data_IF_249274017410
#
_entry.id   IF_249274017410
#
_cell.length_a   1.000
_cell.length_b   1.000
_cell.length_c   1.000
_cell.angle_alpha   90.00
_cell.angle_beta   90.00
_cell.angle_gamma   90.00
#
_symmetry.space_group_name_H-M   'P 1'
#
loop_
_entity.id
_entity.type
_entity.pdbx_description
1 polymer ?
#
# COMPACT_ATOMS: atom_id res chain seq x y z
N UNK A 1 69.85 32.75 61.37
CA UNK A 1 69.29 33.52 59.85
C UNK A 1 68.99 33.02 58.70
N UNK A 2 67.45 32.28 58.82
CA UNK A 2 67.24 31.14 57.64
C UNK A 2 66.41 32.03 56.82
N UNK A 3 67.17 32.30 55.49
CA UNK A 3 66.04 32.62 53.91
C UNK A 3 65.05 31.72 53.86
N UNK A 4 63.88 32.32 53.91
CA UNK A 4 63.11 31.07 53.15
C UNK A 4 62.70 31.65 51.38
N UNK A 5 63.04 30.73 50.70
CA UNK A 5 62.86 31.15 49.30
C UNK A 5 61.38 30.92 48.94
N UNK A 6 60.27 31.39 48.56
CA UNK A 6 59.09 31.21 48.06
C UNK A 6 59.11 31.20 46.35
N UNK A 7 58.68 29.65 46.31
CA UNK A 7 58.44 29.70 44.37
C UNK A 7 56.68 29.79 44.52
N UNK A 8 56.66 30.65 43.30
CA UNK A 8 55.23 30.46 42.97
C UNK A 8 55.53 30.28 41.20
N UNK A 9 54.59 29.00 41.72
CA UNK A 9 54.15 28.20 41.15
C UNK A 9 52.67 28.59 39.86
N UNK A 10 53.32 29.19 38.48
CA UNK A 10 52.71 29.69 37.67
C UNK A 10 51.56 28.58 36.99
N UNK A 11 49.98 28.44 37.59
CA UNK A 11 49.41 27.21 37.02
C UNK A 11 49.09 28.00 35.44
N UNK A 12 49.56 27.37 34.38
CA UNK A 12 48.63 27.70 33.47
C UNK A 12 47.49 26.94 32.78
N UNK A 13 46.20 27.36 33.05
CA UNK A 13 45.25 26.69 32.57
C UNK A 13 45.12 26.54 30.88
N UNK A 14 45.35 25.54 29.97
CA UNK A 14 44.62 25.51 28.95
C UNK A 14 44.05 25.14 28.61
N UNK A 15 42.86 26.03 28.07
CA UNK A 15 41.76 25.91 27.55
C UNK A 15 41.41 24.84 26.41
N UNK A 16 41.76 23.99 26.37
CA UNK A 16 41.44 22.66 24.78
C UNK A 16 39.90 22.42 24.56
N UNK A 17 39.85 23.41 24.21
CA UNK A 17 38.24 22.97 23.14
C UNK A 17 37.26 21.77 23.15
N UNK A 18 36.43 22.56 23.87
CA UNK A 18 34.75 21.90 22.94
C UNK A 18 34.77 21.74 21.60
N UNK A 19 35.46 21.45 20.82
CA UNK A 19 35.40 20.85 19.55
C UNK A 19 35.16 19.56 18.83
N UNK A 20 35.48 18.78 19.57
CA UNK A 20 35.65 17.43 19.22
C UNK A 20 34.43 16.95 19.66
N UNK A 21 33.15 16.80 20.78
CA UNK A 21 32.14 16.23 20.47
C UNK A 21 31.29 16.69 19.75
N UNK A 22 30.96 17.85 19.11
CA UNK A 22 30.31 18.17 18.11
C UNK A 22 30.53 17.46 17.08
N UNK A 23 31.70 17.23 16.35
CA UNK A 23 32.32 16.60 15.00
C UNK A 23 31.72 14.76 15.65
N UNK A 24 31.94 14.27 16.53
CA UNK A 24 31.81 12.89 17.10
C UNK A 24 30.16 12.65 17.03
N UNK A 25 29.45 13.51 17.51
CA UNK A 25 28.17 13.27 17.27
C UNK A 25 26.98 13.57 16.46
N UNK A 26 28.10 14.29 15.06
CA UNK A 26 27.25 14.63 13.98
C UNK A 26 27.97 13.62 12.97
N UNK A 27 29.17 12.70 13.18
CA UNK A 27 29.36 11.27 12.64
C UNK A 27 28.85 10.75 13.31
N UNK A 28 28.37 10.38 14.40
CA UNK A 28 27.41 9.01 14.82
C UNK A 28 25.73 8.91 14.02
N UNK A 29 25.63 10.53 14.19
CA UNK A 29 24.44 10.34 13.72
C UNK A 29 24.00 10.69 12.57
N UNK A 30 25.11 10.56 11.58
CA UNK A 30 25.37 10.34 10.09
C UNK A 30 25.49 8.87 9.65
N UNK A 31 26.51 7.96 10.51
CA UNK A 31 27.06 6.45 10.39
C UNK A 31 25.45 5.86 10.94
N UNK A 32 24.67 6.50 12.09
CA UNK A 32 23.25 6.09 12.63
C UNK A 32 22.38 6.50 11.10
N UNK A 33 22.13 7.49 10.31
CA UNK A 33 21.34 7.86 9.09
C UNK A 33 21.83 7.08 7.99
N UNK A 34 23.07 6.30 7.81
CA UNK A 34 23.48 5.28 7.03
C UNK A 34 23.45 4.05 7.04
N UNK A 35 22.49 3.77 8.23
CA UNK A 35 21.76 2.15 8.39
C UNK A 35 20.82 1.65 8.63
N UNK A 36 20.18 3.57 8.45
CA UNK A 36 18.58 3.21 8.16
C UNK A 36 17.99 2.50 6.61
N UNK A 37 17.56 1.67 6.54
CA UNK A 37 17.12 0.78 5.31
C UNK A 37 15.95 2.12 4.73
N UNK A 38 15.98 1.58 3.43
CA UNK A 38 15.46 2.68 2.22
C UNK A 38 13.84 2.08 2.49
N UNK A 39 13.26 2.47 2.39
CA UNK A 39 11.48 1.97 2.03
C UNK A 39 11.11 1.88 0.47
N UNK A 40 10.85 1.03 0.26
CA UNK A 40 9.69 1.48 -1.32
C UNK A 40 8.13 0.53 -1.32
N UNK A 41 7.37 1.39 -1.17
CA UNK A 41 5.87 0.62 -0.96
C UNK A 41 5.51 0.74 -2.64
N UNK A 42 5.37 -0.71 -2.89
CA UNK A 42 4.88 -0.73 -4.17
C UNK A 42 3.52 -1.31 -3.92
N UNK A 43 2.68 -0.11 -4.42
CA UNK A 43 0.75 -0.91 -4.76
C UNK A 43 0.28 -0.48 -6.01
N UNK A 44 0.02 -1.74 -6.17
CA UNK A 44 -0.93 -2.18 -7.16
C UNK A 44 -2.45 -1.85 -7.25
N UNK A 45 -2.70 -1.56 -8.25
CA UNK A 45 -4.24 -0.36 -8.33
C UNK A 45 -5.31 -1.75 -9.48
N UNK A 46 -6.16 -2.22 -8.51
CA UNK A 46 -7.06 -3.18 -9.15
C UNK A 46 -6.44 -4.69 -9.39
N UNK A 47 -5.46 -5.40 -8.82
CA UNK A 47 -4.95 -6.69 -8.96
C UNK A 47 -5.44 -7.70 -8.21
N UNK A 48 -5.81 -8.58 -8.64
CA UNK A 48 -7.04 -9.98 -8.01
C UNK A 48 -6.40 -10.68 -6.95
N UNK A 49 -7.00 -11.59 -6.28
CA UNK A 49 -5.89 -11.46 -4.90
C UNK A 49 -4.97 -13.38 -5.43
N UNK A 50 -5.41 -13.69 -6.90
CA UNK A 50 -4.63 -14.75 -7.53
C UNK A 50 -4.10 -14.37 -8.91
N UNK A 51 -3.80 -13.14 -8.73
CA UNK A 51 -2.80 -12.97 -10.03
C UNK A 51 -1.68 -12.07 -9.99
N UNK A 52 -0.87 -13.05 -9.35
CA UNK A 52 0.36 -13.47 -9.37
C UNK A 52 0.82 -14.77 -9.16
N UNK A 53 1.69 -15.69 -9.75
CA UNK A 53 2.27 -16.84 -9.72
C UNK A 53 2.51 -17.17 -8.22
N UNK A 54 3.28 -16.58 -7.59
CA UNK A 54 3.23 -16.77 -6.01
C UNK A 54 1.77 -17.10 -5.29
N UNK A 55 0.79 -16.42 -5.70
CA UNK A 55 -0.29 -16.24 -5.08
C UNK A 55 -1.70 -17.53 -5.79
N UNK A 56 -1.30 -18.38 -6.67
CA UNK A 56 -1.16 -19.58 -7.37
C UNK A 56 -2.00 -19.39 -8.98
N UNK A 57 -1.58 -18.21 -9.37
CA UNK A 57 -1.99 -17.95 -11.15
C UNK A 57 -1.48 -19.03 -11.49
N UNK A 58 -1.48 -19.92 -12.79
CA UNK A 58 -0.57 -20.66 -13.36
C UNK A 58 -0.90 -20.33 -15.16
N UNK A 59 -1.10 -18.83 -15.48
CA UNK A 59 -1.42 -18.34 -16.66
C UNK A 59 -0.92 -17.04 -16.97
N UNK A 60 -0.12 -16.47 -15.76
CA UNK A 60 0.38 -15.36 -15.73
C UNK A 60 2.37 -15.38 -16.16
N UNK A 61 3.28 -14.54 -16.73
CA UNK A 61 4.60 -14.85 -16.08
C UNK A 61 4.44 -13.11 -15.27
N UNK A 62 5.20 -13.63 -13.97
CA UNK A 62 5.10 -12.55 -12.76
C UNK A 62 6.35 -12.73 -11.89
N UNK A 63 7.59 -13.21 -13.11
CA UNK A 63 8.87 -13.17 -11.97
C UNK A 63 9.11 -12.28 -11.35
N UNK A 64 9.21 -10.92 -11.48
CA UNK A 64 10.04 -10.30 -10.68
C UNK A 64 9.35 -9.66 -9.27
N UNK A 65 7.48 -9.64 -9.20
CA UNK A 65 6.79 -9.84 -8.34
C UNK A 65 7.17 -11.13 -7.09
N UNK A 66 7.38 -12.26 -8.14
CA UNK A 66 7.63 -13.42 -7.89
C UNK A 66 8.84 -13.48 -6.35
N UNK A 67 9.67 -13.16 -6.93
CA UNK A 67 10.82 -12.83 -6.51
C UNK A 67 10.55 -11.92 -5.17
N UNK A 68 9.95 -10.76 -5.10
CA UNK A 68 9.43 -9.89 -3.97
C UNK A 68 9.26 -11.10 -3.04
N UNK A 69 8.08 -11.86 -3.24
CA UNK A 69 7.24 -12.32 -2.28
C UNK A 69 7.97 -13.39 -1.58
N UNK A 70 8.79 -14.44 -2.50
CA UNK A 70 9.81 -15.70 -2.34
C UNK A 70 10.58 -15.26 -1.90
N UNK A 71 11.47 -14.02 -1.74
CA UNK A 71 12.86 -13.87 -0.71
C UNK A 71 11.93 -12.65 0.31
N UNK A 72 11.15 -12.67 0.95
CA UNK A 72 10.66 -12.39 1.62
C UNK A 72 9.20 -13.30 2.21
N UNK A 73 8.19 -12.42 3.18
CA UNK A 73 6.99 -12.91 4.04
C UNK A 73 6.25 -12.75 3.02
N UNK A 74 5.42 -13.72 2.42
CA UNK A 74 4.26 -13.56 2.33
C UNK A 74 3.12 -13.81 3.14
N UNK A 75 1.98 -12.71 3.14
CA UNK A 75 0.77 -12.89 3.91
C UNK A 75 -0.39 -13.55 2.83
N UNK A 76 -1.06 -15.00 3.33
CA UNK A 76 -2.10 -15.81 2.70
C UNK A 76 -3.44 -14.38 3.22
N UNK A 77 -3.68 -14.01 4.31
CA UNK A 77 -4.59 -13.27 4.87
C UNK A 77 -4.78 -11.67 5.49
N UNK A 78 -4.47 -11.07 4.12
CA UNK A 78 -4.03 -9.59 4.14
C UNK A 78 -5.38 -9.37 3.36
N UNK A 79 -5.93 -8.05 4.19
CA UNK A 79 -7.15 -7.17 3.71
C UNK A 79 -6.68 -5.85 3.60
N UNK A 80 -7.29 -5.23 2.58
CA UNK A 80 -7.99 -3.66 1.62
C UNK A 80 -9.25 -2.86 2.26
N UNK A 81 -9.03 -2.07 1.83
CA UNK A 81 -10.62 -1.15 1.05
C UNK A 81 -11.35 -1.85 -0.08
N UNK A 82 -12.42 -2.14 -0.32
CA UNK A 82 -13.26 -2.73 -1.28
C UNK A 82 -13.12 -1.47 -2.60
N UNK A 83 -12.26 -0.43 -2.64
CA UNK A 83 -12.11 0.65 -3.63
C UNK A 83 -10.98 1.12 -3.20
N UNK A 84 -10.13 1.92 -4.46
CA UNK A 84 -8.90 2.68 -4.57
C UNK A 84 -8.63 3.85 -2.81
N UNK A 85 -9.26 4.96 -3.14
CA UNK A 85 -9.23 5.86 -2.21
C UNK A 85 -9.16 5.72 -0.48
N UNK A 86 -10.24 4.97 -0.04
CA UNK A 86 -10.52 4.35 0.84
C UNK A 86 -9.22 3.38 1.38
N UNK A 87 -8.89 2.88 0.24
CA UNK A 87 -7.74 1.90 0.26
C UNK A 87 -5.95 2.70 0.82
N UNK A 88 -6.05 3.27 -0.05
CA UNK A 88 -4.72 4.63 0.16
C UNK A 88 -4.94 5.25 1.37
N UNK A 89 -6.06 5.57 1.43
CA UNK A 89 -6.18 6.45 2.72
C UNK A 89 -5.78 6.03 3.90
N UNK A 90 -6.46 4.84 4.17
CA UNK A 90 -6.23 3.71 5.26
C UNK A 90 -4.33 2.90 5.53
N UNK A 91 -3.79 3.00 3.89
CA UNK A 91 -2.92 3.01 4.33
C UNK A 91 -2.18 3.93 4.24
N UNK A 92 -2.05 5.02 4.26
CA UNK A 92 -0.83 6.07 4.43
C UNK A 92 -1.52 6.76 5.58
N UNK A 93 -2.26 6.55 6.44
CA UNK A 93 -2.76 7.09 7.60
C UNK A 93 -2.40 6.24 9.04
N UNK A 94 -2.54 4.61 8.25
CA UNK A 94 -2.61 3.84 9.78
C UNK A 94 -4.21 3.28 10.32
N UNK A 95 -5.25 4.58 9.79
CA UNK A 95 -6.55 3.89 10.47
C UNK A 95 -7.31 3.94 9.40
N UNK A 96 -8.79 3.39 10.01
CA UNK A 96 -9.82 3.31 8.89
C UNK A 96 -10.34 4.00 7.91
N UNK A 97 -10.84 4.00 7.24
CA UNK A 97 -11.20 5.03 6.02
C UNK A 97 -12.08 6.09 6.61
N UNK A 98 -13.00 5.78 7.20
CA UNK A 98 -14.12 6.33 8.18
C UNK A 98 -12.88 7.31 9.40
N UNK A 99 -12.34 6.81 9.87
CA UNK A 99 -11.47 7.91 10.75
C UNK A 99 -10.35 8.56 10.44
N UNK A 100 -9.68 8.38 8.73
CA UNK A 100 -8.90 9.34 7.89
C UNK A 100 -10.32 10.08 7.27
N UNK A 101 -11.10 10.40 6.93
CA UNK A 101 -12.04 10.98 6.55
C UNK A 101 -12.23 10.91 5.35
N UNK A 102 -12.09 10.02 4.70
CA UNK A 102 -11.78 9.20 3.35
C UNK A 102 -12.89 7.92 3.06
N UNK A 103 -14.21 7.73 3.14
CA UNK A 103 -14.68 6.47 3.14
C UNK A 103 -15.54 6.21 1.97
N UNK A 104 -15.04 6.96 0.64
CA UNK A 104 -15.66 6.53 -0.40
C UNK A 104 -14.60 7.18 -1.49
N UNK A 105 -14.44 7.28 -2.65
CA UNK A 105 -13.34 7.85 -3.71
C UNK A 105 -13.49 8.88 -4.00
N UNK A 106 -12.51 9.58 -3.88
CA UNK A 106 -11.80 11.15 -3.75
C UNK A 106 -13.14 11.01 -5.09
N UNK A 107 -12.77 12.88 -4.89
CA UNK A 107 -13.71 12.93 -6.35
C UNK A 107 -12.84 14.52 -7.13
N UNK A 108 -12.96 14.28 -8.27
CA UNK A 108 -11.63 15.44 -8.77
C UNK A 108 -12.69 16.37 -9.44
N UNK A 109 -12.99 17.02 -8.64
CA UNK A 109 -13.48 18.60 -8.33
C UNK A 109 -13.07 19.50 -6.97
N UNK A 110 -12.63 20.35 -7.81
CA UNK A 110 -12.22 21.29 -6.60
C UNK A 110 -13.21 21.86 -6.08
N UNK A 111 -14.57 22.13 -6.36
CA UNK A 111 -15.83 22.75 -5.41
C UNK A 111 -16.01 21.68 -4.35
N UNK A 112 -16.16 20.07 -4.70
CA UNK A 112 -16.59 19.83 -3.71
C UNK A 112 -15.50 19.05 -2.24
N UNK A 113 -14.58 19.15 -2.98
CA UNK A 113 -13.11 19.08 -1.90
C UNK A 113 -12.94 17.67 -1.10
N UNK A 114 -13.68 16.60 -1.99
CA UNK A 114 -13.86 15.47 -1.37
C UNK A 114 -12.35 14.84 -1.64
N UNK A 115 -11.60 14.82 -0.63
CA UNK A 115 -10.60 13.70 -0.79
C UNK A 115 -9.79 13.88 1.25
N UNK A 116 -8.35 13.01 1.07
CA UNK A 116 -7.96 12.66 2.35
C UNK A 116 -7.75 13.94 2.90
N UNK A 117 -7.79 14.10 3.96
CA UNK A 117 -7.84 15.78 4.90
C UNK A 117 -6.75 15.73 5.69
N UNK A 118 -6.19 17.46 4.75
CA UNK A 118 -4.43 17.75 4.66
C UNK A 118 -4.54 17.77 6.66
N UNK A 119 -4.98 17.39 7.61
CA UNK A 119 -5.13 17.62 8.70
C UNK A 119 -4.59 16.24 9.34
N UNK A 120 -4.88 15.28 8.16
CA UNK A 120 -4.48 13.55 8.66
C UNK A 120 -2.52 13.54 8.39
N UNK A 121 -2.09 12.69 9.66
CA UNK A 121 -0.77 12.73 9.83
C UNK A 121 -0.39 11.40 8.84
N UNK A 122 0.53 11.60 8.01
CA UNK A 122 0.85 10.48 6.74
C UNK A 122 2.14 9.69 7.06
N UNK A 123 1.90 8.04 6.24
CA UNK A 123 3.14 7.66 6.23
C UNK A 123 4.07 8.23 5.72
N UNK A 124 3.70 9.28 5.10
CA UNK A 124 5.26 10.14 4.28
C UNK A 124 5.59 11.25 5.36
N UNK A 125 4.67 12.02 5.72
CA UNK A 125 5.32 12.82 6.78
C UNK A 125 6.09 12.24 8.08
N UNK A 126 5.38 10.61 8.41
CA UNK A 126 6.13 10.56 9.16
C UNK A 126 7.51 9.81 8.86
N UNK A 127 7.65 9.93 7.83
CA UNK A 127 9.29 9.33 7.28
C UNK A 127 10.04 10.90 7.02
N UNK A 128 9.67 11.57 6.54
CA UNK A 128 9.69 13.19 6.58
C UNK A 128 10.33 13.47 7.85
N UNK A 129 9.55 13.44 8.64
CA UNK A 129 10.12 13.97 10.09
C UNK A 129 11.08 13.16 10.58
N UNK A 130 11.32 11.97 9.99
CA UNK A 130 12.33 11.08 10.69
C UNK A 130 13.69 11.18 9.82
N UNK A 131 13.42 12.45 8.44
CA UNK A 131 14.84 13.23 7.67
C UNK A 131 15.17 11.66 6.58
N UNK A 132 13.74 11.07 6.25
CA UNK A 132 14.10 10.55 5.34
C UNK A 132 14.07 11.27 3.95
N UNK A 133 13.61 11.12 2.69
CA UNK A 133 13.62 11.83 1.08
C UNK A 133 12.39 11.61 1.01
N UNK A 134 11.22 11.34 0.83
CA UNK A 134 10.26 11.12 0.43
C UNK A 134 10.06 11.61 -0.96
N UNK A 135 9.34 10.19 -1.60
CA UNK A 135 8.88 10.43 -3.37
C UNK A 135 7.31 9.64 -3.12
N UNK A 136 6.46 10.13 -3.89
CA UNK A 136 5.46 9.74 -5.19
C UNK A 136 5.55 9.66 -5.87
N UNK A 137 5.21 8.29 -6.74
CA UNK A 137 5.17 8.27 -7.70
C UNK A 137 3.83 7.69 -8.60
N UNK A 138 3.43 7.75 -9.55
CA UNK A 138 2.25 7.59 -10.06
C UNK A 138 0.89 7.55 -9.78
N UNK A 139 -0.20 6.92 -8.81
CA UNK A 139 -1.73 7.05 -9.43
C UNK A 139 -1.71 7.70 -7.26
N UNK A 140 -2.23 8.73 -7.26
CA UNK A 140 -2.57 8.95 -5.98
C UNK A 140 -4.04 9.32 -5.46
N UNK A 141 -4.84 9.79 -5.98
CA UNK A 141 -6.34 9.15 -6.05
C UNK A 141 -7.05 9.36 -4.73
N UNK A 142 -6.60 10.74 -3.74
CA UNK A 142 -6.82 11.05 -2.55
C UNK A 142 -6.71 12.31 -2.47
N UNK A 143 -7.75 12.91 -3.63
CA UNK A 143 -7.92 14.66 -4.30
C UNK A 143 -7.01 15.58 -4.33
N UNK A 144 -7.37 16.37 -5.44
CA UNK A 144 -6.73 17.70 -6.24
C UNK A 144 -6.69 18.51 -5.61
N UNK A 145 -7.71 19.05 -4.21
CA UNK A 145 -7.36 20.35 -3.83
C UNK A 145 -5.68 20.78 -3.16
N UNK A 146 -5.56 21.64 -3.36
CA UNK A 146 -3.92 21.82 -2.65
C UNK A 146 -3.35 21.39 -1.48
N UNK A 147 -4.08 21.15 -0.30
CA UNK A 147 -4.14 20.93 0.86
C UNK A 147 -3.77 19.27 0.84
N UNK A 148 -4.12 18.68 -0.17
CA UNK A 148 -4.81 16.87 -0.50
C UNK A 148 -3.61 16.63 -1.17
N UNK A 149 -2.85 17.37 -1.84
CA UNK A 149 -2.09 16.75 -3.03
C UNK A 149 -0.78 16.10 -2.51
N UNK A 150 0.07 15.51 -3.23
CA UNK A 150 0.96 14.91 -2.54
C UNK A 150 2.01 15.15 -1.82
N UNK A 151 2.34 16.48 -2.46
CA UNK A 151 3.55 17.77 -1.74
C UNK A 151 2.81 18.25 -0.67
N UNK A 152 1.83 18.40 -0.15
CA UNK A 152 0.62 18.76 0.86
C UNK A 152 0.65 17.70 1.90
N UNK A 153 0.51 16.63 1.39
CA UNK A 153 1.01 15.22 2.74
C UNK A 153 2.05 14.69 2.72
N UNK A 154 3.48 15.33 2.39
CA UNK A 154 4.47 14.70 2.81
C UNK A 154 5.28 14.15 2.32
N UNK A 155 5.41 14.56 0.88
CA UNK A 155 5.61 13.65 0.05
C UNK A 155 7.20 15.06 -0.59
N UNK A 156 8.12 15.23 -0.55
CA UNK A 156 9.17 16.00 -0.99
C UNK A 156 9.17 15.92 -2.61
N UNK A 157 9.16 14.98 -3.22
CA UNK A 157 9.07 14.69 -4.79
C UNK A 157 7.68 14.20 -5.17
N UNK A 158 7.31 14.51 -6.18
CA UNK A 158 5.70 14.05 -6.92
C UNK A 158 5.65 13.39 -8.02
N UNK A 159 5.52 12.42 -8.73
CA UNK A 159 5.34 12.45 -10.03
C UNK A 159 4.04 11.56 -10.34
N UNK A 160 2.96 11.79 -11.38
CA UNK A 160 1.90 11.10 -11.22
C UNK A 160 0.53 11.72 -11.76
N UNK A 161 -0.37 11.42 -11.58
CA UNK A 161 -2.06 11.38 -11.54
C UNK A 161 -2.62 11.77 -10.50
N UNK A 162 -3.77 12.85 -10.36
CA UNK A 162 -4.48 12.65 -9.22
C UNK A 162 -5.77 12.68 -8.94
N UNK A 163 -5.98 11.86 -10.25
CA UNK A 163 -7.20 11.10 -10.00
C UNK A 163 -7.24 9.57 -10.62
N UNK A 164 -8.24 9.00 -10.44
CA UNK A 164 -8.71 7.47 -10.39
C UNK A 164 -8.15 6.64 -11.64
N UNK A 165 -8.23 7.27 -12.47
CA UNK A 165 -7.46 6.64 -13.74
C UNK A 165 -7.59 7.85 -15.03
N UNK A 166 -6.38 7.40 -15.85
CA UNK A 166 -5.91 7.86 -17.12
C UNK A 166 -5.32 6.82 -18.13
N UNK A 167 -5.55 7.90 -19.61
CA UNK A 167 -4.95 6.95 -20.46
C UNK A 167 -3.69 6.83 -20.39
N UNK A 168 -2.84 5.87 -20.78
CA UNK A 168 -1.21 5.51 -20.20
C UNK A 168 -0.67 6.16 -21.64
N UNK A 169 -1.18 6.63 -22.91
CA UNK A 169 -0.16 7.79 -23.84
C UNK A 169 -0.66 8.79 -23.42
N UNK A 170 -1.92 8.81 -23.37
CA UNK A 170 -2.27 10.70 -23.33
C UNK A 170 -2.29 11.57 -22.03
N UNK A 171 -1.95 10.46 -20.90
CA UNK A 171 -2.86 10.94 -19.79
C UNK A 171 -3.53 11.83 -19.28
N UNK A 172 -4.52 11.59 -19.98
CA UNK A 172 -6.51 12.22 -20.08
C UNK A 172 -7.06 11.10 -19.12
N UNK A 173 -7.42 12.02 -18.40
CA UNK A 173 -8.70 11.25 -17.27
C UNK A 173 -10.00 11.53 -18.16
N UNK A 174 -10.96 10.30 -18.16
CA UNK A 174 -11.99 10.63 -19.74
C UNK A 174 -13.39 9.46 -19.05
N UNK A 175 -13.36 9.55 -16.88
CA UNK A 175 -14.43 8.76 -16.39
C UNK A 175 -15.70 9.36 -16.41
N UNK A 176 -15.45 10.61 -16.37
CA UNK A 176 -16.72 11.70 -15.95
C UNK A 176 -16.78 13.20 -16.21
N UNK A 177 -17.75 13.81 -17.15
CA UNK A 177 -17.50 15.33 -17.38
C UNK A 177 -16.36 15.39 -18.72
N UNK A 178 -16.29 16.29 -19.38
CA UNK A 178 -14.96 16.58 -20.03
C UNK A 178 -13.64 15.81 -19.80
N UNK A 179 -13.05 15.25 -20.75
CA UNK A 179 -11.92 15.02 -20.74
C UNK A 179 -10.68 15.63 -20.11
N UNK A 180 -9.71 15.72 -18.66
CA UNK A 180 -8.93 16.83 -18.58
C UNK A 180 -7.78 15.74 -18.70
N UNK A 181 -6.11 16.51 -19.07
CA UNK A 181 -5.33 16.16 -18.72
C UNK A 181 -4.39 16.23 -17.24
N UNK A 182 -4.13 14.84 -16.58
CA UNK A 182 -3.80 14.79 -15.35
C UNK A 182 -2.21 14.03 -15.29
N UNK A 183 -1.82 14.61 -15.53
CA UNK A 183 -0.12 14.44 -14.95
C UNK A 183 0.59 15.55 -14.54
N UNK A 184 0.99 15.39 -13.34
CA UNK A 184 1.82 16.39 -12.65
C UNK A 184 3.47 16.28 -12.18
N UNK A 185 4.56 16.96 -11.99
CA UNK A 185 5.46 17.08 -11.28
C UNK A 185 5.22 17.64 -10.24
N UNK A 186 5.40 17.89 -8.67
CA UNK A 186 5.43 18.46 -7.81
C UNK A 186 4.79 19.79 -8.33
N UNK A 187 3.19 19.30 -8.32
CA UNK A 187 1.89 19.80 -7.85
C UNK A 187 2.25 20.94 -9.61
N UNK A 188 2.75 20.99 -10.56
CA UNK A 188 2.73 21.68 -11.99
C UNK A 188 2.65 20.22 -13.18
N UNK A 189 1.66 20.64 -13.71
CA UNK A 189 1.28 20.18 -14.90
C UNK A 189 2.40 19.77 -15.82
N UNK A 190 2.87 18.65 -16.22
CA UNK A 190 3.69 18.23 -17.42
C UNK A 190 3.20 17.64 -18.47
N UNK A 191 3.31 17.60 -19.54
CA UNK A 191 3.45 16.92 -20.67
C UNK A 191 4.02 16.09 -21.59
N UNK A 192 4.04 14.75 -21.65
CA UNK A 192 4.29 13.93 -22.68
C UNK A 192 3.90 13.25 -23.65
N UNK A 193 2.93 13.35 -23.91
CA UNK A 193 2.48 13.08 -24.72
C UNK A 193 2.75 11.90 -25.68
N UNK A 194 2.29 10.37 -25.78
CA UNK A 194 2.50 9.50 -26.68
C UNK A 194 3.29 8.77 -25.68
N UNK A 195 4.48 9.05 -24.65
CA UNK A 195 4.91 8.21 -24.05
C UNK A 195 4.08 7.74 -22.97
N UNK A 196 4.39 6.33 -22.95
CA UNK A 196 3.85 4.96 -22.09
C UNK A 196 4.09 5.56 -20.27
N UNK A 197 3.56 5.70 -19.72
CA UNK A 197 3.27 6.41 -18.20
C UNK A 197 3.87 5.10 -17.67
N UNK A 198 3.55 4.15 -17.67
CA UNK A 198 4.28 3.40 -16.57
C UNK A 198 5.66 3.57 -17.05
N UNK A 199 6.28 3.83 -18.43
CA UNK A 199 7.87 3.37 -18.59
C UNK A 199 8.53 5.32 -17.26
N UNK A 200 7.30 6.41 -17.83
CA UNK A 200 7.60 7.37 -16.93
C UNK A 200 7.76 7.35 -15.82
N UNK A 201 7.02 6.20 -14.76
CA UNK A 201 6.93 6.27 -13.72
C UNK A 201 8.53 5.53 -13.00
N UNK A 202 8.80 4.45 -13.84
CA UNK A 202 10.01 3.71 -13.78
C UNK A 202 11.26 4.92 -13.85
N UNK A 203 11.28 5.86 -15.06
CA UNK A 203 12.69 6.61 -15.12
C UNK A 203 12.69 7.52 -14.24
N UNK A 204 10.95 8.15 -13.74
CA UNK A 204 11.24 9.06 -12.40
C UNK A 204 11.72 8.16 -10.94
N UNK A 205 10.99 7.20 -11.02
CA UNK A 205 11.46 6.25 -9.70
C UNK A 205 12.99 6.23 -9.59
N UNK A 206 14.12 5.97 -10.96
CA UNK A 206 15.22 5.42 -10.85
C UNK A 206 15.89 6.63 -10.74
N UNK A 207 15.61 7.74 -11.39
CA UNK A 207 16.01 9.15 -11.06
C UNK A 207 16.08 9.82 -9.90
N UNK A 208 14.75 9.32 -8.71
CA UNK A 208 15.01 9.41 -7.52
C UNK A 208 15.65 8.68 -6.82
N UNK A 209 15.76 7.46 -6.76
CA UNK A 209 16.68 6.98 -6.31
C UNK A 209 18.40 6.51 -6.21
N UNK A 210 18.57 7.24 -7.49
CA UNK A 210 19.69 7.99 -8.09
C UNK A 210 20.53 9.16 -7.20
N UNK A 211 19.61 9.51 -6.95
CA UNK A 211 19.65 11.70 -6.27
C UNK A 211 19.72 11.25 -4.72
N UNK A 212 18.86 9.99 -4.21
CA UNK A 212 18.79 9.47 -2.92
C UNK A 212 19.93 8.36 -2.32
N UNK A 213 20.79 7.68 -3.29
CA UNK A 213 21.59 6.48 -2.92
C UNK A 213 22.28 6.68 -1.85
N UNK A 214 22.36 7.99 -0.99
CA UNK A 214 23.14 8.23 -0.29
C UNK A 214 22.67 8.17 1.10
N UNK A 215 21.44 8.45 0.76
CA UNK A 215 20.34 8.95 2.34
C UNK A 215 19.19 8.09 2.06
N UNK A 216 19.02 7.62 3.39
CA UNK A 216 17.61 6.87 3.81
C UNK A 216 16.55 7.87 2.64
N UNK A 217 15.15 6.85 2.16
CA UNK A 217 14.59 6.90 1.40
C UNK A 217 13.14 6.31 1.90
N UNK A 218 12.13 6.84 1.59
CA UNK A 218 10.55 6.35 1.57
C UNK A 218 9.70 6.67 -0.18
N UNK A 219 9.97 5.51 -1.03
CA UNK A 219 9.17 5.65 -1.61
C UNK A 219 7.86 5.27 -1.85
N UNK A 220 6.81 6.03 -2.25
CA UNK A 220 5.63 5.21 -2.48
C UNK A 220 5.50 5.38 -4.26
N UNK A 221 5.14 3.79 -4.41
CA UNK A 221 5.52 3.63 -6.05
C UNK A 221 3.82 3.10 -5.93
N UNK A 222 3.13 3.80 -6.45
CA UNK A 222 1.60 3.65 -6.09
C UNK A 222 1.21 3.32 -7.87
N UNK A 223 1.56 2.88 -8.02
CA UNK A 223 1.48 2.03 -9.92
C UNK A 223 0.12 2.24 -9.98
N UNK A 224 -0.67 2.38 -11.48
CA UNK A 224 -1.89 1.98 -11.94
C UNK A 224 -2.23 1.67 -12.57
N UNK A 225 -1.47 0.18 -12.67
CA UNK A 225 -1.64 -0.94 -12.95
C UNK A 225 -1.72 -1.95 -12.00
N UNK A 226 -2.65 -3.19 -12.47
CA UNK A 226 -3.53 -2.97 -13.95
C UNK A 226 -4.97 -2.51 -14.04
N UNK A 227 -5.15 -1.72 -13.44
CA UNK A 227 -6.39 -0.82 -13.48
C UNK A 227 -6.58 -0.46 -14.59
N UNK A 228 -7.95 -0.60 -15.49
CA UNK A 228 -7.99 -0.16 -16.98
C UNK A 228 -7.88 1.23 -17.13
N UNK A 229 -7.21 1.34 -18.66
CA UNK A 229 -7.17 1.36 -19.52
C UNK A 229 -6.20 -0.33 -20.07
N UNK A 230 -6.20 -1.71 -20.34
CA UNK A 230 -5.73 -2.75 -20.21
C UNK A 230 -4.64 -2.40 -21.44
N UNK A 231 -3.70 -1.71 -21.25
CA UNK A 231 -2.73 -1.31 -22.30
C UNK A 231 -1.52 -1.85 -21.84
N UNK A 232 -1.16 -3.09 -21.89
CA UNK A 232 -0.23 -4.25 -22.18
C UNK A 232 0.66 -3.83 -23.33
N UNK A 233 2.30 -3.90 -22.63
CA UNK A 233 3.62 -4.07 -24.02
C UNK A 233 2.39 -5.30 -25.15
N UNK A 234 2.77 -4.76 -26.27
CA UNK A 234 2.70 -5.67 -27.55
C UNK A 234 3.08 -6.81 -27.28
N UNK A 235 4.17 -7.05 -26.71
CA UNK A 235 4.98 -8.55 -26.97
C UNK A 235 4.36 -9.38 -26.05
N UNK A 236 3.52 -9.17 -24.62
CA UNK A 236 2.85 -9.80 -23.89
C UNK A 236 1.79 -9.84 -24.29
N UNK A 237 1.01 -8.93 -24.81
CA UNK A 237 -0.37 -9.23 -25.87
C UNK A 237 -0.32 -10.27 -26.71
N UNK A 238 0.78 -10.68 -27.80
CA UNK A 238 1.76 -11.61 -28.56
C UNK A 238 1.38 -12.58 -27.85
N UNK A 239 1.83 -12.69 -27.11
CA UNK A 239 2.47 -13.91 -25.63
C UNK A 239 1.07 -14.56 -25.64
N UNK A 240 -0.13 -13.82 -24.78
CA UNK A 240 -0.79 -14.40 -24.23
C UNK A 240 -1.73 -14.95 -25.21
N UNK A 241 -2.19 -13.98 -26.71
CA UNK A 241 -2.90 -14.74 -27.49
C UNK A 241 -2.25 -16.20 -28.13
N UNK A 242 -1.07 -16.32 -28.44
CA UNK A 242 -0.22 -16.87 -28.77
C UNK A 242 -0.46 -18.21 -27.95
N UNK A 243 -0.52 -18.33 -26.58
CA UNK A 243 -1.28 -19.10 -25.33
C UNK A 243 -2.65 -19.47 -25.37
N UNK A 244 -3.31 -19.04 -26.13
CA UNK A 244 -5.14 -19.27 -26.23
C UNK A 244 -5.53 -18.61 -25.36
N UNK A 245 -4.74 -17.57 -24.52
CA UNK A 245 -5.90 -17.00 -23.10
C UNK A 245 -6.84 -16.30 -24.13
N UNK A 246 -8.18 -16.54 -23.36
CA UNK A 246 -9.24 -15.56 -24.16
C UNK A 246 -9.53 -14.26 -23.59
N UNK A 247 -9.96 -13.25 -24.30
CA UNK A 247 -10.44 -12.09 -23.98
C UNK A 247 -11.53 -12.25 -22.47
N UNK A 248 -11.25 -11.36 -21.81
CA UNK A 248 -10.89 -9.81 -21.57
C UNK A 248 -9.40 -10.53 -21.06
N UNK A 249 -9.03 -11.52 -20.60
CA UNK A 249 -8.21 -12.17 -19.50
C UNK A 249 -6.72 -12.08 -20.59
N UNK A 250 -6.36 -12.03 -21.50
CA UNK A 250 -5.24 -11.76 -22.37
C UNK A 250 -5.34 -10.63 -22.36
N UNK A 251 -6.05 -9.42 -22.12
CA UNK A 251 -5.75 -7.99 -22.25
C UNK A 251 -4.93 -7.75 -20.57
N UNK A 252 -5.46 -7.83 -20.05
CA UNK A 252 -5.23 -7.89 -18.22
C UNK A 252 -3.68 -8.86 -17.93
N UNK A 253 -3.66 -10.30 -18.62
CA UNK A 253 -2.24 -10.87 -18.51
C UNK A 253 -1.24 -10.16 -19.11
N UNK A 254 -1.67 -9.58 -20.09
CA UNK A 254 -0.44 -8.55 -20.78
C UNK A 254 -0.10 -7.25 -20.06
N UNK A 255 -0.95 -6.89 -19.29
CA UNK A 255 -0.75 -5.86 -18.29
C UNK A 255 0.13 -6.13 -16.92
N UNK A 256 -0.60 -7.51 -16.46
CA UNK A 256 -0.22 -7.37 -15.62
C UNK A 256 1.59 -7.94 -15.59
N UNK A 257 1.58 -9.01 -16.69
CA UNK A 257 3.18 -8.94 -17.58
C UNK A 257 4.24 -7.85 -18.25
N UNK A 258 3.47 -6.47 -18.25
CA UNK A 258 3.81 -5.57 -18.16
C UNK A 258 4.35 -4.30 -17.48
N UNK A 259 3.74 -4.58 -15.85
CA UNK A 259 3.83 -4.34 -14.94
C UNK A 259 5.03 -5.17 -14.27
N UNK A 260 4.93 -6.24 -14.65
CA UNK A 260 6.08 -7.42 -13.54
C UNK A 260 7.20 -6.32 -14.63
N UNK A 261 7.52 -6.90 -15.72
CA UNK A 261 8.53 -5.86 -16.27
C UNK A 261 9.16 -4.38 -15.96
N UNK A 262 8.17 -3.57 -15.40
CA UNK A 262 8.48 -1.92 -14.68
C UNK A 262 9.28 -2.58 -13.36
N UNK A 263 8.27 -3.01 -13.04
CA UNK A 263 8.98 -3.39 -11.26
C UNK A 263 10.10 -4.18 -11.46
N UNK A 264 10.76 -5.42 -12.32
CA UNK A 264 11.94 -5.70 -12.19
C UNK A 264 12.84 -4.58 -13.05
N UNK A 265 12.65 -3.06 -13.89
CA UNK A 265 13.36 -2.27 -13.84
C UNK A 265 14.00 -1.85 -13.06
N UNK A 266 12.81 -1.66 -11.71
CA UNK A 266 13.45 -0.94 -10.47
C UNK A 266 13.80 -1.85 -9.66
N UNK A 267 13.62 -3.22 -9.52
CA UNK A 267 14.40 -3.85 -8.70
C UNK A 267 15.98 -3.84 -9.34
N UNK A 268 16.19 -4.03 -10.38
CA UNK A 268 17.11 -4.09 -11.14
C UNK A 268 18.62 -2.25 -11.11
N UNK A 269 17.82 -1.53 -10.76
CA UNK A 269 18.28 -0.14 -10.23
C UNK A 269 18.96 -0.24 -9.22
N UNK A 270 18.03 -0.58 -8.20
CA UNK A 270 18.44 -0.96 -6.68
C UNK A 270 19.70 -1.94 -6.84
N UNK A 271 19.90 -2.97 -7.58
CA UNK A 271 20.59 -3.80 -7.34
C UNK A 271 22.28 -3.16 -8.45
N UNK A 272 22.27 -2.44 -9.03
CA UNK A 272 23.04 -1.27 -10.19
C UNK A 272 23.67 -0.61 -9.17
N UNK A 273 23.05 0.19 -8.62
CA UNK A 273 23.29 1.12 -7.31
C UNK A 273 23.74 0.29 -5.91
N UNK A 274 23.78 -1.12 -5.61
CA UNK A 274 24.13 -2.11 -4.45
C UNK A 274 23.73 -1.50 -3.71
N UNK A 275 22.14 -0.95 -3.58
CA UNK A 275 21.53 -0.69 -2.18
C UNK A 275 20.22 -1.28 -2.00
N UNK A 276 20.24 -2.98 -2.73
CA UNK A 276 18.90 -3.16 -2.59
C UNK A 276 19.09 -4.05 -1.08
N UNK A 277 20.23 -4.79 -0.72
CA UNK A 277 20.30 -5.18 0.87
C UNK A 277 19.64 -4.52 2.03
N UNK A 278 20.27 -3.30 1.81
CA UNK A 278 19.34 -1.43 2.69
C UNK A 278 18.15 -1.44 1.62
N UNK A 279 17.25 -2.22 1.43
CA UNK A 279 15.92 -1.56 0.75
C UNK A 279 15.03 -2.77 1.44
N UNK A 280 13.87 -1.93 2.13
CA UNK A 280 12.68 -2.38 2.55
C UNK A 280 11.73 -2.14 1.06
N UNK A 281 10.76 -3.60 0.90
CA UNK A 281 10.14 -3.69 -0.30
C UNK A 281 8.78 -4.35 -0.31
N UNK A 282 8.03 -3.32 0.12
CA UNK A 282 6.47 -3.96 0.29
C UNK A 282 6.11 -4.04 -1.31
N UNK A 283 5.14 -5.03 -1.31
CA UNK A 283 3.90 -5.03 -1.63
C UNK A 283 2.69 -5.57 -1.86
N UNK A 284 1.83 -4.70 -2.59
CA UNK A 284 0.70 -5.10 -2.15
C UNK A 284 -0.74 -4.69 -3.58
N UNK A 285 -1.87 -5.30 -3.06
CA UNK A 285 -2.70 -4.64 -3.97
C UNK A 285 -3.60 -3.46 -3.59
N UNK A 286 -4.18 -2.07 -3.76
CA UNK A 286 -5.47 -1.56 -2.93
C UNK A 286 -6.58 -1.81 -2.94
N UNK A 287 -6.73 -3.29 -3.86
CA UNK A 287 -8.12 -3.36 -3.72
C UNK A 287 -8.42 -4.97 -4.53
N UNK A 288 -9.38 -5.75 -4.75
CA UNK A 288 -9.98 -6.53 -5.66
C UNK A 288 -10.11 -6.47 -7.07
N UNK A 289 -9.72 -7.36 -7.98
CA UNK A 289 -9.55 -7.25 -9.62
C UNK A 289 -11.20 -6.20 -9.74
N UNK A 290 -11.18 -5.62 -10.74
CA UNK A 290 -12.41 -4.69 -11.23
C UNK A 290 -13.46 -5.49 -12.45
N UNK A 291 -14.42 -5.28 -12.33
CA UNK A 291 -15.68 -6.15 -13.21
C UNK A 291 -16.07 -5.33 -14.05
N UNK A 292 -16.04 -3.98 -13.94
CA UNK A 292 -16.48 -3.04 -14.61
C UNK A 292 -16.49 -2.63 -16.22
N UNK A 293 -18.19 -2.56 -16.73
CA UNK A 293 -17.52 -2.06 -17.95
C UNK A 293 -16.75 -1.87 -18.86
N UNK A 294 -16.11 -1.11 -18.33
CA UNK A 294 -14.71 -0.65 -19.19
C UNK A 294 -13.46 -1.16 -18.67
N UNK A 295 -13.60 -2.34 -17.77
CA UNK A 295 -12.57 -3.69 -17.26
C UNK A 295 -12.79 -4.81 -18.50
N UNK A 296 -14.12 -4.10 -19.19
CA UNK A 296 -14.14 -5.63 -20.24
C UNK A 296 -14.71 -6.61 -19.39
N UNK A 297 -15.82 -6.46 -18.11
CA UNK A 297 -16.01 -7.15 -17.04
C UNK A 297 -15.49 -8.01 -16.76
N UNK A 298 -14.36 -8.08 -16.68
CA UNK A 298 -13.37 -8.80 -15.61
C UNK A 298 -11.92 -8.76 -16.25
N UNK A 299 -10.96 -9.53 -16.43
CA UNK A 299 -9.66 -10.13 -16.82
C UNK A 299 -9.28 -10.26 -15.61
N UNK A 300 -9.24 -10.05 -14.23
CA UNK A 300 -8.77 -10.32 -13.41
C UNK A 300 -8.84 -11.61 -12.30
N UNK A 301 -8.63 -12.25 -11.53
CA UNK A 301 -8.69 -13.78 -10.80
C UNK A 301 -8.71 -13.18 -9.54
N UNK A 302 -9.70 -13.68 -8.46
CA UNK A 302 -10.35 -13.95 -7.27
C UNK A 302 -9.70 -15.48 -6.59
N UNK A 303 -9.52 -16.21 -7.48
CA UNK A 303 -9.79 -17.55 -6.82
C UNK A 303 -11.00 -18.28 -6.67
N UNK A 304 -10.74 -18.62 -5.52
CA UNK A 304 -11.56 -19.30 -4.53
C UNK A 304 -12.86 -18.12 -3.83
N UNK A 305 -11.98 -17.01 -4.03
CA UNK A 305 -12.73 -16.08 -3.40
C UNK A 305 -13.51 -15.31 -3.91
N UNK A 306 -15.18 -15.19 -3.53
CA UNK A 306 -16.57 -14.43 -4.06
C UNK A 306 -16.50 -12.84 -3.88
N UNK A 307 -16.79 -12.09 -4.77
CA UNK A 307 -16.53 -10.80 -4.67
C UNK A 307 -15.71 -10.30 -5.52
N UNK A 308 -15.33 -9.24 -6.23
CA UNK A 308 -14.50 -8.41 -6.62
C UNK A 308 -14.41 -6.57 -6.45
N UNK A 309 -13.70 -6.08 -6.87
CA UNK A 309 -13.97 -4.89 -6.54
C UNK A 309 -15.04 -4.07 -6.05
N UNK A 310 -15.24 -2.95 -4.73
CA UNK A 310 -16.51 -2.80 -4.46
C UNK A 310 -17.33 -3.76 -3.99
N UNK A 311 -16.71 -4.95 -3.62
CA UNK A 311 -17.88 -5.99 -2.99
C UNK A 311 -16.92 -6.28 -1.25
N UNK A 312 -17.75 -6.39 0.01
CA UNK A 312 -16.79 -6.82 0.80
C UNK A 312 -17.23 -8.43 1.36
N UNK A 313 -17.15 -9.21 0.06
CA UNK A 313 -16.97 -10.36 0.33
C UNK A 313 -15.19 -10.56 -0.05
N UNK A 314 -14.47 -11.81 0.23
CA UNK A 314 -13.29 -12.01 0.20
C UNK A 314 -12.59 -11.48 -1.02
N UNK A 315 -13.18 -11.66 -2.52
CA UNK A 315 -12.42 -11.19 -3.93
C UNK A 315 -12.37 -9.88 -3.87
N UNK A 316 -12.81 -9.13 -3.00
CA UNK A 316 -13.01 -7.45 -3.29
C UNK A 316 -12.18 -7.08 -2.46
N UNK A 317 -12.11 -7.52 -1.24
CA UNK A 317 -11.08 -6.52 0.15
C UNK A 317 -9.66 -7.59 0.50
N UNK A 318 -9.95 -8.75 -0.09
CA UNK A 318 -8.50 -9.99 0.18
C UNK A 318 -7.44 -9.60 -1.21
N UNK A 319 -6.32 -9.50 -0.53
CA UNK A 319 -5.21 -8.70 -1.26
C UNK A 319 -3.74 -9.34 -1.83
N UNK A 320 -3.22 -9.42 -2.85
CA UNK A 320 -1.37 -9.94 -2.34
C UNK A 320 -0.87 -9.19 -1.31
N UNK A 321 -0.61 -9.46 -0.79
CA UNK A 321 0.47 -8.51 0.03
C UNK A 321 2.21 -9.52 0.76
N UNK A 322 3.02 -8.60 0.36
CA UNK A 322 4.56 -9.08 1.12
C UNK A 322 5.14 -8.12 1.14
N UNK A 323 6.12 -8.33 2.23
CA UNK A 323 7.66 -7.86 2.95
C UNK A 323 8.86 -8.37 2.50
N UNK A 324 9.69 -7.95 1.48
CA UNK A 324 11.23 -8.28 1.52
C UNK A 324 11.91 -7.18 2.28
N UNK A 325 13.03 -7.33 2.95
CA UNK A 325 14.08 -7.28 3.33
C UNK A 325 15.40 -8.10 3.09
N UNK A 326 16.94 -7.94 2.36
CA UNK A 326 16.79 -9.10 2.31
C UNK A 326 17.72 -9.07 3.67
N UNK A 327 18.79 -10.05 4.47
CA UNK A 327 19.62 -10.64 5.41
C UNK A 327 18.48 -10.15 6.76
N UNK A 328 17.21 -9.80 6.88
CA UNK A 328 16.60 -9.20 7.93
C UNK A 328 15.19 -9.70 8.08
N UNK A 329 14.31 -10.36 6.87
CA UNK A 329 13.64 -10.73 6.95
C UNK A 329 13.56 -12.73 6.26
N UNK A 330 12.86 -13.61 6.84
CA UNK A 330 12.97 -14.91 6.69
C UNK A 330 12.65 -14.90 5.12
N UNK A 331 13.14 -15.22 4.29
CA UNK A 331 12.92 -15.58 2.72
C UNK A 331 12.20 -16.91 3.03
N UNK A 332 10.91 -16.58 2.16
CA UNK A 332 10.00 -17.97 1.73
C UNK A 332 8.62 -18.19 2.86
N UNK A 333 9.01 -17.25 3.73
CA UNK A 333 8.20 -16.87 4.82
C UNK A 333 6.77 -16.98 4.45
N UNK A 334 5.48 -18.08 5.20
CA UNK A 334 4.26 -17.77 4.75
C UNK A 334 3.63 -17.52 6.20
N UNK A 335 2.97 -16.21 6.41
CA UNK A 335 2.27 -15.84 7.17
C UNK A 335 0.29 -16.10 7.03
N UNK A 336 -0.56 -16.86 7.77
CA UNK A 336 -1.66 -17.00 7.32
C UNK A 336 -2.58 -16.01 8.34
N UNK A 337 -1.69 -15.26 9.43
CA UNK A 337 -2.37 -14.15 10.33
C UNK A 337 -2.93 -13.02 9.54
N UNK A 338 -4.38 -12.73 10.58
CA UNK A 338 -5.03 -11.62 9.28
C UNK A 338 -4.27 -10.76 9.61
N UNK A 339 -4.05 -9.60 8.99
CA UNK A 339 -3.00 -8.16 8.50
C UNK A 339 -4.31 -7.51 8.29
N UNK A 340 -4.33 -6.12 7.79
CA UNK A 340 -4.75 -4.95 7.11
C UNK A 340 -4.15 -4.05 6.11
N UNK A 341 -4.13 -3.42 5.38
CA UNK A 341 -3.10 -2.21 5.04
C UNK A 341 -3.39 -1.01 5.60
N UNK A 342 -3.72 -0.89 6.90
CA UNK A 342 -3.52 0.33 7.79
C UNK A 342 -2.45 0.01 8.57
N UNK A 343 -1.98 -1.87 8.47
CA UNK A 343 -1.12 -2.23 9.59
C UNK A 343 0.58 -1.79 9.69
N UNK A 344 0.64 -1.30 7.86
CA UNK A 344 2.10 -1.04 7.25
C UNK A 344 2.42 0.17 8.02
N UNK A 345 1.84 0.95 8.47
CA UNK A 345 2.11 2.69 8.75
C UNK A 345 3.12 2.12 10.09
N UNK A 346 2.37 1.41 11.34
CA UNK A 346 3.04 1.07 12.72
C UNK A 346 4.09 0.40 12.12
N UNK A 347 4.06 -0.67 11.25
CA UNK A 347 4.88 -1.97 10.95
C UNK A 347 6.27 -1.46 10.43
N UNK A 348 6.18 -0.17 9.38
CA UNK A 348 7.41 0.66 8.67
C UNK A 348 8.03 1.29 9.98
N UNK A 349 7.33 2.01 10.86
CA UNK A 349 7.71 2.81 11.95
C UNK A 349 8.82 1.49 12.69
N UNK A 350 8.10 0.52 12.88
CA UNK A 350 8.94 -0.25 14.05
C UNK A 350 9.85 -0.74 13.33
N UNK A 351 9.91 -1.36 11.74
CA UNK A 351 11.62 -1.91 11.33
C UNK A 351 12.64 -0.65 10.86
N UNK A 352 11.77 0.62 10.58
CA UNK A 352 12.90 1.51 10.57
C UNK A 352 13.68 2.39 11.94
N UNK A 353 13.04 1.86 13.14
CA UNK A 353 13.40 2.53 14.31
C UNK A 353 12.71 4.02 14.76
N UNK A 354 11.26 4.30 13.76
CA UNK A 354 10.81 5.63 13.99
C UNK A 354 10.10 5.34 15.08
N UNK A 355 9.91 6.58 15.89
CA UNK A 355 8.77 6.73 16.98
C UNK A 355 7.49 6.69 16.39
N UNK A 356 6.31 6.45 16.62
CA UNK A 356 5.11 6.85 16.63
C UNK A 356 4.63 6.74 17.25
N UNK A 357 3.68 7.90 17.80
CA UNK A 357 2.30 7.88 18.37
C UNK A 357 1.34 6.35 17.83
N UNK A 358 0.99 5.06 18.34
CA UNK A 358 0.44 4.27 17.99
C UNK A 358 -1.20 4.40 18.66
N UNK A 359 -1.73 5.19 19.46
CA UNK A 359 -2.56 5.66 20.13
C UNK A 359 -3.66 6.06 18.97
N UNK A 360 -3.58 7.29 18.30
CA UNK A 360 -4.51 7.39 16.95
C UNK A 360 -4.55 6.27 15.84
N UNK A 361 -3.91 5.11 15.90
CA UNK A 361 -3.88 4.11 14.79
C UNK A 361 -4.75 3.31 15.21
N UNK A 362 -5.40 2.79 14.12
CA UNK A 362 -6.13 1.34 13.90
C UNK A 362 -5.16 0.17 13.44
N UNK A 363 -3.99 0.49 13.28
CA UNK A 363 -3.40 -0.42 12.08
C UNK A 363 -2.32 -1.07 13.56
N UNK A 364 -2.28 -2.02 13.72
CA UNK A 364 -1.06 -2.82 14.46
C UNK A 364 0.10 -3.21 13.68
N UNK A 365 1.26 -2.92 14.22
CA UNK A 365 2.32 -3.56 13.63
C UNK A 365 2.34 -5.43 13.53
N UNK A 366 3.01 -5.44 12.59
CA UNK A 366 3.07 -6.46 11.75
C UNK A 366 4.48 -7.22 11.99
N UNK A 367 5.54 -6.74 12.80
CA UNK A 367 6.98 -7.40 12.97
C UNK A 367 6.81 -8.81 13.45
N UNK A 368 6.13 -8.39 14.90
CA UNK A 368 6.31 -10.04 15.46
C UNK A 368 5.89 -10.77 14.75
N UNK A 369 4.82 -10.94 13.74
CA UNK A 369 4.53 -11.88 12.92
C UNK A 369 5.15 -12.04 12.37
N UNK A 370 5.49 -11.39 11.04
CA UNK A 370 6.68 -11.01 10.65
C UNK A 370 8.16 -12.31 10.62
N UNK A 371 8.62 -12.51 11.90
CA UNK A 371 9.72 -12.79 12.23
C UNK A 371 9.12 -14.04 12.79
N UNK A 372 7.91 -14.26 13.42
CA UNK A 372 7.44 -15.62 13.39
C UNK A 372 6.29 -15.61 13.64
N UNK A 373 6.04 -16.81 13.10
CA UNK A 373 4.63 -17.93 12.68
C UNK A 373 3.81 -18.44 13.58
N UNK A 374 4.64 -18.54 14.88
CA UNK A 374 3.11 -18.88 15.89
C UNK A 374 2.67 -17.48 16.87
N UNK A 375 3.47 -16.07 15.91
CA UNK A 375 2.90 -15.26 16.58
C UNK A 375 1.31 -14.90 16.31
N UNK A 376 0.09 -14.63 16.96
CA UNK A 376 -1.10 -14.46 16.63
C UNK A 376 -1.17 -12.59 16.02
N UNK A 377 -2.15 -12.61 15.25
CA UNK A 377 -2.66 -11.64 15.35
C UNK A 377 -3.27 -10.05 16.06
N UNK A 378 -2.86 -9.42 16.04
CA UNK A 378 -2.69 -8.50 17.38
C UNK A 378 -4.15 -7.29 17.10
N UNK A 379 -5.50 -7.70 16.03
CA UNK A 379 -6.42 -7.59 15.98
C UNK A 379 -7.51 -8.48 16.65
N UNK A 380 -7.18 -8.81 17.82
CA UNK A 380 -7.76 -10.16 18.91
C UNK A 380 -9.35 -9.38 18.85
N UNK A 381 -9.59 -7.77 19.09
CA UNK A 381 -11.14 -7.33 18.88
C UNK A 381 -11.61 -7.96 17.45
N UNK A 382 -10.81 -8.31 17.02
CA UNK A 382 -11.63 -8.26 15.07
C UNK A 382 -11.21 -7.20 14.65
N UNK A 383 -11.98 -6.67 13.27
CA UNK A 383 -11.83 -5.69 12.29
C UNK A 383 -13.44 -5.77 11.70
N UNK A 384 -14.15 -4.10 11.30
CA UNK A 384 -14.74 -4.04 10.83
C UNK A 384 -14.59 -3.19 9.68
N UNK A 385 -15.13 -3.62 8.35
CA UNK A 385 -15.16 -2.89 7.17
C UNK A 385 -16.50 -2.18 6.99
N UNK A 386 -16.77 -1.00 6.37
CA UNK A 386 -17.99 -0.15 5.88
C UNK A 386 -17.61 0.20 4.57
N UNK A 387 -18.74 0.11 2.92
CA UNK A 387 -18.63 0.44 2.37
C UNK A 387 -19.79 1.21 1.80
N UNK A 388 -20.31 2.14 1.21
CA UNK A 388 -21.72 2.71 1.48
C UNK A 388 -22.83 1.88 2.72
N UNK A 389 -23.77 1.24 2.13
CA UNK A 389 -24.85 0.57 2.62
C UNK A 389 -24.19 -1.08 3.07
N UNK A 390 -22.96 -1.34 2.39
CA UNK A 390 -22.16 -2.54 2.79
C UNK A 390 -21.46 -2.63 4.03
N UNK A 391 -21.67 -3.27 5.42
CA UNK A 391 -20.78 -3.74 6.02
C UNK A 391 -20.46 -4.81 6.58
N UNK A 392 -18.91 -4.80 7.09
CA UNK A 392 -18.38 -6.33 7.70
C UNK A 392 -17.93 -6.38 9.19
N UNK A 393 -18.09 -6.88 10.11
CA UNK A 393 -17.48 -7.39 11.00
C UNK A 393 -16.96 -8.98 10.71
N UNK A 394 -15.73 -8.78 11.05
CA UNK A 394 -14.92 -9.82 11.17
C UNK A 394 -14.55 -10.04 12.80
N UNK A 395 -14.27 -11.59 12.82
CA UNK A 395 -13.63 -11.74 14.67
C UNK A 395 -13.35 -13.16 14.76
N UNK A 396 -11.78 -14.12 14.79
CA UNK A 396 -10.71 -14.78 13.98
C UNK A 396 -11.25 -15.08 12.49
N UNK A 397 -11.92 -16.13 12.41
CA UNK A 397 -12.34 -16.88 11.22
C UNK A 397 -13.90 -16.47 11.09
N UNK A 398 -14.86 -16.09 11.50
CA UNK A 398 -16.32 -15.61 11.85
C UNK A 398 -15.99 -14.25 11.31
N UNK A 399 -17.15 -14.54 10.04
CA UNK A 399 -16.91 -12.95 9.14
C UNK A 399 -18.60 -13.07 9.00
N UNK A 400 -19.53 -11.52 9.50
CA UNK A 400 -20.87 -11.44 9.09
C UNK A 400 -20.75 -9.93 8.16
N UNK A 401 -21.72 -9.75 6.93
CA UNK A 401 -21.44 -8.88 6.40
C UNK A 401 -23.15 -8.71 6.17
N UNK A 402 -23.07 -7.18 6.35
CA UNK A 402 -24.59 -6.93 6.50
C UNK A 402 -24.58 -6.25 4.81
N UNK A 403 -25.99 -6.20 3.81
CA UNK A 403 -26.44 -5.58 2.79
C UNK A 403 -25.04 -6.04 1.99
N UNK A 404 -24.92 -7.72 1.82
CA UNK A 404 -23.92 -7.85 0.94
C UNK A 404 -24.17 -7.64 -0.58
N UNK A 405 -22.99 -7.58 -1.64
CA UNK A 405 -23.39 -6.78 -2.79
C UNK A 405 -22.27 -7.97 -3.35
N UNK A 406 -22.67 -9.00 -4.30
CA UNK A 406 -21.47 -9.91 -5.35
C UNK A 406 -21.20 -9.34 -6.43
N UNK A 407 -20.22 -8.50 -6.33
CA UNK A 407 -19.68 -7.64 -7.83
C UNK A 407 -18.95 -8.80 -8.34
N UNK A 408 -18.69 -9.81 -8.45
CA UNK A 408 -18.37 -10.97 -9.16
C UNK A 408 -19.40 -11.38 -10.16
N UNK A 409 -20.71 -11.09 -9.62
CA UNK A 409 -22.03 -11.37 -10.89
C UNK A 409 -22.68 -9.94 -11.08
N UNK A 410 -23.32 -10.62 -12.71
CA UNK A 410 -24.11 -9.35 -13.61
C UNK A 410 -25.51 -8.94 -11.83
N UNK A 411 -25.53 -9.65 -11.33
CA UNK A 411 -26.62 -9.40 -10.27
C UNK A 411 -26.43 -9.13 -8.75
N UNK A 412 -26.01 -7.86 -8.43
CA UNK A 412 -25.05 -7.67 -7.21
C UNK A 412 -25.93 -7.68 -6.20
N UNK A 413 -26.60 -7.91 -6.43
CA UNK A 413 -27.41 -7.65 -4.44
C UNK A 413 -28.18 -8.58 -4.19
N UNK A 414 -28.01 -9.59 -3.21
CA UNK A 414 -28.21 -11.26 -2.27
C UNK A 414 -29.98 -10.42 -1.81
N UNK A 415 -30.64 -11.54 -1.48
CA UNK A 415 -31.89 -11.23 -1.30
C UNK A 415 -31.44 -11.20 0.40
N UNK A 416 -30.39 -11.90 1.14
CA UNK A 416 -29.80 -11.72 2.33
C UNK A 416 -29.95 -10.24 2.72
N UNK A 417 -30.09 -9.74 4.00
CA UNK A 417 -29.66 -8.69 4.33
C UNK A 417 -28.20 -9.48 5.35
N UNK A 418 -28.26 -10.63 5.77
CA UNK A 418 -27.37 -10.90 6.79
C UNK A 418 -26.50 -12.18 6.08
N UNK A 419 -25.50 -12.12 6.09
CA UNK A 419 -24.21 -13.44 5.38
C UNK A 419 -23.06 -13.91 6.62
N UNK A 420 -23.29 -14.86 6.96
CA UNK A 420 -22.48 -15.63 8.10
C UNK A 420 -21.78 -16.89 7.51
N UNK A 421 -20.43 -16.10 7.29
CA UNK A 421 -19.37 -17.56 7.52
C UNK A 421 -18.77 -17.47 8.34
N UNK A 422 -17.63 -18.87 7.97
CA UNK A 422 -16.23 -19.60 8.73
C UNK A 422 -15.62 -19.73 7.61
N UNK A 423 -14.86 -18.74 7.63
CA UNK A 423 -13.69 -18.63 6.45
C UNK A 423 -12.67 -19.82 6.78
N UNK A 424 -12.42 -20.56 7.49
CA UNK A 424 -11.47 -21.62 7.54
C UNK A 424 -12.30 -22.49 7.03
N UNK A 425 -13.40 -22.90 6.99
CA UNK A 425 -14.57 -23.94 6.67
C UNK A 425 -14.77 -23.55 5.17
N UNK A 426 -15.57 -22.25 5.05
CA UNK A 426 -15.74 -21.83 3.86
C UNK A 426 -14.91 -20.42 3.41
N UNK A 427 -13.55 -20.17 3.05
CA UNK A 427 -13.04 -19.18 2.60
C UNK A 427 -13.74 -19.16 1.25
N UNK A 428 -14.69 -19.45 0.05
CA UNK A 428 -15.48 -19.30 -0.91
C UNK A 428 -16.60 -18.32 -0.51
N UNK A 429 -16.74 -18.53 0.48
CA UNK A 429 -18.35 -17.84 1.13
C UNK A 429 -19.52 -18.04 0.38
N UNK A 430 -19.47 -19.24 0.18
CA UNK A 430 -20.72 -20.00 -0.83
C UNK A 430 -21.72 -20.42 0.14
N UNK A 431 -21.55 -20.83 1.29
CA UNK A 431 -22.84 -20.72 2.26
C UNK A 431 -23.19 -19.72 3.60
N UNK A 432 -24.40 -19.37 3.40
CA UNK A 432 -24.72 -18.67 4.25
C UNK A 432 -25.20 -19.01 5.88
N UNK A 433 -24.81 -19.23 6.98
CA UNK A 433 -24.65 -19.70 7.75
C UNK A 433 -25.37 -18.90 8.86
N UNK A 434 -26.04 -17.89 9.05
CA UNK A 434 -26.80 -16.75 9.60
C UNK A 434 -27.77 -17.59 10.26
N UNK A 435 -28.76 -18.04 9.80
CA UNK A 435 -29.86 -18.92 10.15
C UNK A 435 -29.59 -19.93 11.38
N UNK A 436 -28.13 -20.67 10.92
CA UNK A 436 -27.49 -21.76 11.79
C UNK A 436 -27.00 -21.16 13.32
N UNK A 437 -26.48 -20.14 12.99
CA UNK A 437 -25.88 -19.30 14.26
C UNK A 437 -25.99 -18.14 14.66
N UNK A 438 -27.52 -18.28 14.97
CA UNK A 438 -28.14 -16.61 15.11
C UNK A 438 -27.18 -16.02 16.76
N UNK A 439 -26.88 -16.83 17.38
CA UNK A 439 -26.32 -15.88 18.21
C UNK A 439 -24.87 -15.29 17.83
N UNK A 440 -23.71 -16.04 16.54
CA UNK A 440 -22.81 -15.49 16.56
C UNK A 440 -23.35 -14.34 15.51
N UNK A 441 -24.29 -14.21 14.62
CA UNK A 441 -24.93 -13.06 13.93
C UNK A 441 -25.27 -11.87 15.35
N UNK A 442 -25.66 -12.20 16.12
CA UNK A 442 -25.72 -11.20 17.44
C UNK A 442 -24.53 -10.23 18.25
N UNK A 443 -23.83 -11.00 18.00
CA UNK A 443 -22.13 -10.98 18.80
C UNK A 443 -21.30 -9.73 17.94
N UNK A 444 -21.77 -10.30 16.51
CA UNK A 444 -20.77 -9.71 15.20
C UNK A 444 -21.78 -8.38 15.02
N UNK A 445 -22.53 -8.30 15.22
CA UNK A 445 -23.79 -7.22 14.98
C UNK A 445 -23.35 -6.46 16.19
N UNK A 446 -23.20 -6.50 17.33
CA UNK A 446 -22.74 -5.82 18.40
C UNK A 446 -21.30 -5.47 18.53
N UNK A 447 -20.60 -6.01 17.79
CA UNK A 447 -19.07 -5.39 17.65
C UNK A 447 -19.46 -4.14 16.68
N UNK A 448 -19.59 -4.55 15.20
CA UNK A 448 -19.98 -3.55 14.39
C UNK A 448 -20.53 -2.33 14.91
N UNK A 449 -21.73 -2.43 15.51
CA UNK A 449 -22.13 -1.08 16.10
C UNK A 449 -21.23 -0.31 17.04
N UNK A 450 -20.94 -0.88 18.01
CA UNK A 450 -19.62 -0.58 19.02
C UNK A 450 -18.33 0.40 17.94
N UNK A 451 -17.54 -0.51 17.07
CA UNK A 451 -17.41 0.38 16.19
C UNK A 451 -17.50 1.38 15.66
N UNK A 452 -18.83 1.27 14.81
CA UNK A 452 -19.35 2.43 14.28
C UNK A 452 -19.75 3.70 15.06
N UNK A 453 -20.03 3.53 16.21
CA UNK A 453 -20.07 4.65 17.64
C UNK A 453 -18.76 5.20 17.60
N UNK A 454 -17.83 4.75 17.48
CA UNK A 454 -16.22 5.17 17.79
C UNK A 454 -15.86 5.74 16.59
N UNK A 455 -16.33 5.36 15.15
CA UNK A 455 -16.22 6.25 14.08
C UNK A 455 -17.15 7.11 13.48
N UNK A 456 -17.99 7.02 13.76
CA UNK A 456 -19.04 8.00 13.80
C UNK A 456 -18.97 9.17 14.72
N UNK A 457 -17.79 10.44 14.14
CA UNK A 457 -17.48 11.65 14.39
C UNK A 457 -17.84 12.70 13.35
#
# INVERSE_FOLDING_TARGET
>A
MKHKTILFLCISFLFWGCSSSKSNVENQQRLEKNQRPNVIFILTDDQGSMDVNSYGAKDLVTPNMDYIIENGTRFTQFYASPVCSPSRAALLTGKTPQRAGLSGNAVPDSKVKKGLPGTEYTMAEMFKDAGYATAHIGKWHLGDAPEMTPNAQGFDHSFGHMVGCIDNYSHFFYWNGPNRHDLYRNGKEVYYDGQFFPDLMVNEASTFIEENKKNPFFMYFAVNMPHYPYQGDAKWLDYYNDKGVSYPRNLYAAFISTLDDRIGALLNKLDELGIKDNTIIVFQSDNGHSTEQRAHFGGGNSGPYRGAKSSLFEGGIRVPAAITWPNRIQKGAIRNQFGVNSDWMPTLAELCGIKLDSQNLDGKSLVSIIHNEKEKTKHTEGYCWQYQEMWVARKGHWKLLGNPRDTSKKTYKLKEKRFLVNLDDDSGESENLAKKYPKKVIELEKQYRGWLKRNSK
#
